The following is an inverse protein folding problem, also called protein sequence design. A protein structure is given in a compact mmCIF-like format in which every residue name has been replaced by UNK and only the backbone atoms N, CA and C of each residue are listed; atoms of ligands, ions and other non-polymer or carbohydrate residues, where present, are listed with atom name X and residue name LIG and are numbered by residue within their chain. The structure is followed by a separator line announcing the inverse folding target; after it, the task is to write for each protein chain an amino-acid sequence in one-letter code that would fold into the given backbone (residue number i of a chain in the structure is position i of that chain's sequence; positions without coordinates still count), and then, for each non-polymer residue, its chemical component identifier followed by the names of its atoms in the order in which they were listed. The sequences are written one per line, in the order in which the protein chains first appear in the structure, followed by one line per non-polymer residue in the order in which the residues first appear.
data_IF_618190037681
#
_entry.id   IF_618190037681
#
_cell.length_a   1.000
_cell.length_b   1.000
_cell.length_c   1.000
_cell.angle_alpha   90.00
_cell.angle_beta   90.00
_cell.angle_gamma   90.00
#
_symmetry.space_group_name_H-M   'P 1'
#
loop_
_entity.id
_entity.type
_entity.pdbx_description
1 polymer ?
#
# COMPACT_ATOMS: atom_id res chain seq x y z
N UNK A 1 7.68 23.53 6.52
CA UNK A 1 7.38 21.90 6.88
C UNK A 1 8.82 21.71 7.49
N UNK A 2 9.13 21.40 8.72
CA UNK A 2 10.42 21.39 8.84
C UNK A 2 11.29 20.75 8.36
N UNK A 3 13.23 20.40 8.30
CA UNK A 3 13.58 19.13 8.05
C UNK A 3 13.70 18.08 8.53
N UNK A 4 13.13 18.26 9.95
CA UNK A 4 12.82 17.10 10.23
C UNK A 4 11.07 16.19 9.99
N UNK A 5 10.45 16.74 9.15
CA UNK A 5 9.09 16.09 8.51
C UNK A 5 9.61 15.39 7.33
N UNK A 6 10.80 15.90 6.45
CA UNK A 6 11.12 15.60 5.33
C UNK A 6 11.67 14.07 4.94
N UNK A 7 12.27 14.43 5.99
CA UNK A 7 13.50 12.45 5.81
C UNK A 7 12.11 11.31 6.23
N UNK A 8 11.04 11.46 7.74
CA UNK A 8 10.17 10.24 7.87
C UNK A 8 9.73 9.86 6.73
N UNK A 9 8.73 11.39 5.62
CA UNK A 9 8.05 11.17 5.16
C UNK A 9 8.56 10.30 3.86
N UNK A 10 9.76 10.99 3.48
CA UNK A 10 10.25 10.20 2.33
C UNK A 10 10.60 9.07 2.48
N UNK A 11 10.96 8.15 3.51
CA UNK A 11 11.35 6.98 4.09
C UNK A 11 9.63 6.31 3.50
N UNK A 12 8.82 6.75 4.49
CA UNK A 12 7.57 6.04 4.10
C UNK A 12 6.63 5.70 2.93
N UNK A 13 6.78 7.30 2.33
CA UNK A 13 6.75 7.31 0.77
C UNK A 13 7.35 6.63 -0.21
N UNK A 14 8.72 6.37 0.48
CA UNK A 14 9.69 5.23 -0.46
C UNK A 14 9.07 3.51 -0.44
N UNK A 15 9.02 3.36 1.04
CA UNK A 15 8.24 2.29 1.38
C UNK A 15 6.90 1.85 0.77
N UNK A 16 6.43 2.81 0.87
CA UNK A 16 4.90 2.74 0.06
C UNK A 16 4.82 2.38 -1.57
N UNK A 17 5.71 3.31 -2.15
CA UNK A 17 6.32 2.90 -3.80
C UNK A 17 6.67 1.44 -3.66
N UNK A 18 7.28 1.01 -2.71
CA UNK A 18 7.95 -0.21 -2.72
C UNK A 18 7.27 -1.55 -3.19
N UNK A 19 6.39 -1.19 -1.62
CA UNK A 19 5.55 -2.17 -1.81
C UNK A 19 4.53 -2.22 -3.00
N UNK A 20 3.96 -1.07 -3.42
CA UNK A 20 3.25 -0.55 -4.82
C UNK A 20 3.60 -1.52 -5.87
N UNK A 21 5.07 -0.80 -6.04
CA UNK A 21 5.54 -1.87 -7.27
C UNK A 21 5.54 -3.26 -7.00
N UNK A 22 6.18 -3.56 -5.86
CA UNK A 22 6.22 -5.25 -6.22
C UNK A 22 4.70 -5.98 -5.79
N UNK A 23 3.88 -5.09 -5.62
CA UNK A 23 1.81 -5.62 -5.82
C UNK A 23 1.87 -6.20 -7.82
N UNK A 24 2.78 -4.43 -8.13
CA UNK A 24 2.56 -4.03 -9.80
C UNK A 24 2.95 -5.37 -10.14
N UNK A 25 4.01 -6.01 -10.01
CA UNK A 25 5.12 -7.02 -10.64
C UNK A 25 4.27 -8.13 -10.42
N UNK A 26 3.56 -8.06 -9.68
CA UNK A 26 2.21 -9.45 -9.58
C UNK A 26 1.25 -9.48 -10.00
N UNK A 27 0.39 -8.55 -10.25
CA UNK A 27 -0.86 -7.97 -10.94
C UNK A 27 -0.66 -8.35 -12.63
N UNK A 28 -1.10 -9.26 -12.74
CA UNK A 28 -1.49 -10.03 -14.14
C UNK A 28 -3.28 -9.97 -14.51
N UNK A 29 -3.20 -8.60 -15.12
CA UNK A 29 -4.59 -8.30 -15.93
C UNK A 29 -4.52 -8.61 -17.33
N UNK A 30 -4.10 -9.87 -17.69
CA UNK A 30 -4.40 -10.48 -18.92
C UNK A 30 -5.72 -11.16 -19.25
N UNK A 31 -5.44 -11.72 -19.99
CA UNK A 31 -7.14 -12.34 -20.48
C UNK A 31 -8.03 -13.10 -19.55
N UNK A 32 -7.49 -13.49 -18.51
CA UNK A 32 -8.57 -14.15 -17.48
C UNK A 32 -9.09 -12.82 -16.69
N UNK A 33 -8.12 -12.18 -16.15
CA UNK A 33 -9.43 -10.96 -15.77
C UNK A 33 -10.19 -10.19 -16.67
N UNK A 34 -9.90 -10.10 -17.72
CA UNK A 34 -10.80 -9.45 -18.62
C UNK A 34 -11.89 -10.41 -19.04
N UNK A 35 -12.00 -11.41 -18.56
CA UNK A 35 -13.19 -12.77 -18.87
C UNK A 35 -14.31 -12.64 -17.95
N UNK A 36 -13.47 -11.98 -16.87
CA UNK A 36 -14.42 -11.82 -15.42
C UNK A 36 -16.02 -11.29 -15.83
N UNK A 37 -16.77 -11.98 -15.65
CA UNK A 37 -18.30 -11.02 -15.40
C UNK A 37 -17.98 -10.01 -14.11
N UNK A 38 -17.56 -8.98 -14.31
CA UNK A 38 -17.34 -7.65 -14.05
C UNK A 38 -18.89 -7.08 -13.52
N UNK A 39 -19.37 -6.46 -12.72
CA UNK A 39 -20.44 -5.98 -12.18
C UNK A 39 -20.83 -4.64 -12.91
N UNK A 40 -21.90 -3.87 -13.11
CA UNK A 40 -21.77 -2.88 -14.32
C UNK A 40 -21.53 -1.30 -13.57
N UNK A 41 -21.27 -1.74 -11.90
CA UNK A 41 -20.50 -0.70 -10.89
C UNK A 41 -19.10 -0.66 -10.56
N UNK A 42 -19.02 -1.69 -11.46
CA UNK A 42 -17.25 -1.80 -11.51
C UNK A 42 -16.26 -0.89 -11.89
N UNK A 43 -15.16 0.15 -11.38
CA UNK A 43 -14.66 1.47 -11.85
C UNK A 43 -13.93 0.73 -13.26
N UNK A 44 -13.56 1.83 -13.52
CA UNK A 44 -12.49 1.94 -14.82
C UNK A 44 -10.95 1.58 -14.92
N UNK A 45 -10.60 0.60 -15.50
CA UNK A 45 -8.78 0.19 -14.77
C UNK A 45 -7.98 1.40 -14.25
N UNK A 46 -8.31 2.59 -14.87
CA UNK A 46 -7.42 4.01 -14.53
C UNK A 46 -7.81 4.18 -12.81
N UNK A 47 -8.77 4.19 -12.73
CA UNK A 47 -9.40 4.13 -11.78
C UNK A 47 -8.74 3.70 -9.99
N UNK A 48 -8.74 2.36 -10.13
CA UNK A 48 -7.88 1.23 -8.97
C UNK A 48 -6.70 1.89 -9.29
N UNK A 49 -5.83 2.46 -10.40
CA UNK A 49 -4.61 2.97 -9.79
C UNK A 49 -4.09 4.17 -9.19
N UNK A 50 -5.78 5.56 -9.52
CA UNK A 50 -6.09 6.37 -8.75
C UNK A 50 -6.21 5.65 -6.96
N UNK A 51 -7.13 5.26 -7.19
CA UNK A 51 -7.44 4.94 -5.46
C UNK A 51 -6.31 4.26 -5.00
N UNK A 52 -5.87 3.28 -5.82
CA UNK A 52 -4.10 2.37 -4.26
C UNK A 52 -3.16 3.73 -4.11
N UNK A 53 -3.00 4.84 -5.15
CA UNK A 53 -1.83 5.61 -4.75
C UNK A 53 -2.75 6.79 -3.87
N UNK A 54 -3.69 6.94 -3.71
CA UNK A 54 -4.47 8.03 -2.98
C UNK A 54 -4.10 7.01 -1.54
N UNK A 55 -4.57 5.72 -1.40
CA UNK A 55 -4.28 4.70 -0.53
C UNK A 55 -3.27 4.83 0.04
N UNK A 56 -1.92 4.41 -0.91
CA UNK A 56 -0.86 4.78 -0.09
C UNK A 56 -0.32 6.15 0.40
N UNK A 57 -0.95 6.91 -0.45
CA UNK A 57 -0.07 8.72 0.44
C UNK A 57 -1.01 8.91 1.75
N UNK A 58 -2.47 8.13 1.94
CA UNK A 58 -3.03 7.99 3.20
C UNK A 58 -2.24 7.40 4.19
N UNK A 59 -1.93 5.97 3.82
CA UNK A 59 -0.95 5.04 4.62
C UNK A 59 0.68 5.67 5.01
N UNK A 60 0.88 6.05 3.80
CA UNK A 60 2.30 6.96 4.25
C UNK A 60 2.38 8.23 5.53
N UNK A 61 1.42 8.76 5.38
CA UNK A 61 1.09 9.98 6.03
C UNK A 61 0.89 9.66 7.30
N UNK A 62 -0.31 8.45 7.43
CA UNK A 62 -0.66 8.35 8.47
C UNK A 62 0.27 6.95 9.46
N UNK A 63 0.95 6.49 8.77
CA UNK A 63 2.82 6.28 9.55
C UNK A 63 3.51 7.12 10.38
N UNK A 64 3.91 8.03 9.73
CA UNK A 64 4.35 9.03 9.84
C UNK A 64 3.99 10.06 10.93
N UNK A 65 3.12 10.50 11.06
CA UNK A 65 1.68 11.27 12.20
C UNK A 65 1.56 10.21 13.24
N UNK A 66 1.89 8.58 13.28
CA UNK A 66 1.75 7.97 14.15
C UNK A 66 2.59 7.52 14.75
N UNK A 67 3.83 6.80 14.09
CA UNK A 67 5.28 7.31 14.63
C UNK A 67 5.72 8.54 15.27
N UNK A 68 5.21 9.90 15.14
CA UNK A 68 6.00 10.65 15.78
C UNK A 68 4.69 11.47 17.14
N UNK A 69 3.85 10.76 16.79
CA UNK A 69 2.73 10.91 18.15
C UNK A 69 2.97 10.36 19.00
N UNK A 70 3.46 8.94 18.91
CA UNK A 70 3.86 7.63 19.92
C UNK A 70 5.04 8.51 20.89
N UNK A 71 4.29 8.16 22.19
CA UNK A 71 6.30 9.03 23.24
C UNK A 71 6.77 7.81 23.31
N UNK A 72 6.50 6.21 23.37
CA UNK A 72 6.95 5.29 24.31
C UNK A 72 7.38 4.67 23.04
N UNK A 73 8.84 3.89 23.28
CA UNK A 73 9.70 3.85 22.10
C UNK A 73 8.79 2.36 21.79
N UNK A 74 8.78 1.28 22.25
CA UNK A 74 8.03 -0.12 22.32
C UNK A 74 6.77 0.41 21.83
N UNK A 75 5.72 1.32 21.65
CA UNK A 75 4.12 1.20 20.96
C UNK A 75 4.86 1.99 19.08
N UNK A 76 5.90 3.00 19.36
CA UNK A 76 6.23 2.78 17.75
C UNK A 76 7.01 1.69 16.93
N UNK A 77 7.88 1.03 17.60
CA UNK A 77 7.96 -0.06 17.27
C UNK A 77 7.09 -1.17 16.69
N UNK A 78 5.76 -1.37 17.96
CA UNK A 78 4.37 -1.87 17.03
C UNK A 78 3.93 -1.20 15.96
N UNK A 79 4.07 -0.38 16.07
CA UNK A 79 3.29 0.44 14.91
C UNK A 79 3.99 -0.12 13.60
N UNK A 80 5.47 -0.28 13.79
CA UNK A 80 6.22 -0.23 12.99
C UNK A 80 5.79 -1.89 11.98
N UNK A 81 5.62 -2.91 13.64
CA UNK A 81 5.33 -4.31 12.78
C UNK A 81 4.14 -4.18 12.05
N UNK A 82 3.01 -3.57 12.59
CA UNK A 82 1.81 -3.74 12.32
C UNK A 82 1.83 -2.95 10.53
N UNK A 83 2.66 -2.12 10.26
CA UNK A 83 2.76 -1.57 9.23
C UNK A 83 3.23 -2.48 8.18
N UNK A 84 4.61 -3.25 8.65
CA UNK A 84 5.24 -4.07 7.95
C UNK A 84 4.40 -5.43 7.74
N UNK A 85 3.21 -5.99 8.46
CA UNK A 85 2.58 -7.09 8.40
C UNK A 85 1.76 -6.96 7.69
N UNK A 86 0.85 -5.51 7.28
CA UNK A 86 -0.39 -4.66 6.67
C UNK A 86 0.49 -4.38 5.60
N UNK A 87 1.55 -4.38 4.98
CA UNK A 87 2.39 -4.47 3.25
C UNK A 87 2.75 -5.72 3.29
N UNK A 88 3.01 -6.55 4.38
CA UNK A 88 2.69 -8.27 3.40
C UNK A 88 1.89 -8.11 3.31
N UNK A 89 0.51 -8.47 4.24
CA UNK A 89 -0.54 -9.27 3.66
C UNK A 89 -1.06 -8.17 2.28
N UNK A 90 -1.34 -6.93 2.27
CA UNK A 90 -1.32 -6.12 0.48
C UNK A 90 -0.46 -6.88 -0.53
N UNK A 91 0.85 -6.58 -0.41
CA UNK A 91 1.39 -7.85 -1.47
C UNK A 91 1.13 -9.60 -1.96
N UNK A 92 1.04 -10.10 -0.58
CA UNK A 92 0.65 -10.96 -0.31
C UNK A 92 -1.44 -11.65 -0.96
N UNK A 93 -1.73 -10.79 -1.17
CA UNK A 93 -3.44 -10.36 -1.55
C UNK A 93 -3.34 -10.62 -3.15
N UNK A 94 -2.32 -10.00 -3.81
CA UNK A 94 -2.25 -9.87 -4.79
C UNK A 94 -1.47 -11.56 -5.67
N UNK A 95 -0.84 -11.38 -4.91
CA UNK A 95 -0.32 -13.36 -5.51
C UNK A 95 -1.40 -13.89 -5.05
N UNK A 96 -2.20 -14.26 -4.10
CA UNK A 96 -2.74 -15.27 -3.99
C UNK A 96 -4.17 -15.22 -4.99
N UNK A 97 -4.29 -13.70 -5.17
CA UNK A 97 -5.58 -13.35 -6.46
C UNK A 97 -5.25 -13.62 -7.68
N UNK A 98 -3.92 -13.11 -7.92
CA UNK A 98 -4.15 -13.41 -9.85
C UNK A 98 -2.90 -14.68 -9.75
N UNK A 99 -2.42 -15.35 -9.33
CA UNK A 99 -1.29 -16.63 -9.35
C UNK A 99 -1.79 -17.88 -8.76
N UNK A 100 -2.89 -17.64 -7.99
CA UNK A 100 -3.09 -18.96 -6.95
C UNK A 100 -4.74 -19.32 -7.76
N UNK A 101 -5.09 -18.77 -8.60
CA UNK A 101 -6.38 -18.84 -9.17
C UNK A 101 -6.67 -20.89 -9.93
#
# INVERSE_FOLDING_TARGET
MDRVWIFPVCIAALLATLVALVGATIIDTGSWYASLLKPHWAPPDAAYGLAWTAIYSCTALAGVTGWRAIARWREREWLLGLFAGNGFLNILWSLVFFRLQ
#
